data_IF_127478391841
#
_entry.id   IF_127478391841
#
_cell.length_a   1.000
_cell.length_b   1.000
_cell.length_c   1.000
_cell.angle_alpha   90.00
_cell.angle_beta   90.00
_cell.angle_gamma   90.00
#
_symmetry.space_group_name_H-M   'P 1'
#
loop_
_entity.id
_entity.type
_entity.pdbx_description
1 polymer ?
#
# COMPACT_ATOMS: atom_id res chain seq x y z
N UNK A 1 -50.99 -2.88 23.86
CA UNK A 1 -50.76 -1.68 22.60
C UNK A 1 -49.07 -1.58 22.83
N UNK A 2 -48.64 -1.98 22.32
CA UNK A 2 -47.03 -2.31 21.77
C UNK A 2 -46.04 -1.35 22.31
N UNK A 3 -44.84 -1.84 22.92
CA UNK A 3 -43.65 -1.19 23.24
C UNK A 3 -43.12 -0.55 21.69
N UNK A 4 -43.01 0.48 21.62
CA UNK A 4 -41.91 1.26 20.19
C UNK A 4 -40.20 0.99 20.90
N UNK A 5 -39.72 -0.29 20.68
CA UNK A 5 -38.59 -0.45 20.48
C UNK A 5 -37.60 0.50 19.76
N UNK A 6 -36.91 1.65 19.77
CA UNK A 6 -35.68 2.32 18.75
C UNK A 6 -34.33 1.06 18.68
N UNK A 7 -34.12 0.89 17.58
CA UNK A 7 -32.85 0.41 17.01
C UNK A 7 -31.78 1.12 17.19
N UNK A 8 -30.90 1.03 18.47
CA UNK A 8 -29.98 1.44 18.66
C UNK A 8 -28.69 1.51 17.40
N UNK A 9 -28.91 2.07 16.91
CA UNK A 9 -27.52 2.41 15.44
C UNK A 9 -26.18 2.41 16.48
N UNK A 10 -25.37 1.24 16.81
CA UNK A 10 -24.20 1.60 16.57
C UNK A 10 -23.37 1.77 15.75
N UNK A 11 -22.95 3.05 15.23
CA UNK A 11 -22.07 2.95 14.03
C UNK A 11 -20.64 2.18 14.58
N UNK A 12 -20.10 1.06 14.52
CA UNK A 12 -19.47 0.22 14.73
C UNK A 12 -17.86 1.36 13.99
N UNK A 13 -17.56 1.91 14.64
CA UNK A 13 -16.43 3.11 14.65
C UNK A 13 -15.17 1.73 13.84
N UNK A 14 -14.68 1.20 13.08
CA UNK A 14 -13.83 0.55 12.67
C UNK A 14 -12.47 1.32 12.61
N UNK A 15 -11.87 1.04 13.79
CA UNK A 15 -10.44 1.71 14.09
C UNK A 15 -9.89 1.87 13.14
N UNK A 16 -9.21 2.63 12.86
CA UNK A 16 -8.16 2.87 11.72
C UNK A 16 -6.78 1.75 12.33
N UNK A 17 -6.45 0.83 11.47
CA UNK A 17 -5.02 0.90 12.03
C UNK A 17 -4.34 1.64 12.62
N UNK A 18 -3.69 1.22 13.73
CA UNK A 18 -2.31 2.59 14.12
C UNK A 18 -1.22 2.15 12.89
N UNK A 19 -0.72 3.93 12.55
CA UNK A 19 0.29 3.18 11.88
C UNK A 19 1.02 3.13 12.34
N UNK A 20 2.28 2.04 12.21
CA UNK A 20 3.07 1.63 12.70
C UNK A 20 4.58 2.35 11.82
N UNK A 21 5.64 2.76 13.05
CA UNK A 21 6.72 3.74 12.30
C UNK A 21 7.91 2.44 12.34
N UNK A 22 8.30 2.21 11.12
CA UNK A 22 9.17 1.52 10.87
C UNK A 22 10.40 2.45 10.71
N UNK A 23 11.33 1.33 10.91
CA UNK A 23 12.93 1.96 10.81
C UNK A 23 12.95 1.97 8.99
N UNK A 24 13.62 2.93 8.64
CA UNK A 24 14.08 3.35 7.24
C UNK A 24 15.21 2.13 6.78
N UNK A 25 16.14 1.28 7.93
CA UNK A 25 16.49 0.16 7.16
C UNK A 25 15.92 -0.78 7.11
N UNK A 26 14.91 -1.14 8.06
CA UNK A 26 13.73 -2.24 7.13
C UNK A 26 13.11 -2.64 6.67
N UNK A 27 12.35 -0.88 5.52
CA UNK A 27 11.83 -0.98 4.19
C UNK A 27 12.94 -0.93 3.39
N UNK A 28 14.12 -0.48 3.70
CA UNK A 28 15.28 -0.48 2.78
C UNK A 28 15.79 -1.90 2.68
N UNK A 29 16.09 -2.69 3.85
CA UNK A 29 16.38 -4.18 3.33
C UNK A 29 14.88 -5.05 3.08
N UNK A 30 13.70 -4.97 3.37
CA UNK A 30 12.26 -5.14 2.82
C UNK A 30 12.79 -5.45 1.04
N UNK A 31 12.88 -4.21 0.72
CA UNK A 31 12.85 -4.05 -0.36
C UNK A 31 14.38 -4.46 -1.30
N UNK A 32 15.21 -4.50 -0.85
CA UNK A 32 16.49 -5.18 -1.46
C UNK A 32 16.48 -6.79 -0.90
N UNK A 33 16.41 -7.41 -0.09
CA UNK A 33 16.82 -8.70 0.35
C UNK A 33 15.30 -9.47 -0.01
N UNK A 34 14.34 -8.60 0.05
CA UNK A 34 13.11 -9.78 0.15
C UNK A 34 12.14 -9.63 -1.05
N UNK A 35 12.16 -8.37 -1.90
CA UNK A 35 11.67 -7.61 -3.17
C UNK A 35 9.76 -7.10 -2.66
N UNK A 36 10.12 -7.08 -0.74
CA UNK A 36 8.67 -6.63 -0.44
C UNK A 36 8.71 -5.00 -0.22
N UNK A 37 7.99 -4.04 0.00
CA UNK A 37 7.70 -3.04 0.65
C UNK A 37 6.69 -3.26 1.87
N UNK A 38 7.54 -2.62 3.01
CA UNK A 38 6.45 -2.20 3.99
C UNK A 38 5.95 -0.91 4.21
N UNK A 39 4.68 -0.99 4.29
CA UNK A 39 3.50 0.73 4.65
C UNK A 39 4.03 0.60 6.20
N UNK A 40 4.29 1.58 6.47
CA UNK A 40 3.93 2.74 7.67
C UNK A 40 2.57 2.21 7.93
N UNK A 41 1.78 2.80 6.58
CA UNK A 41 0.27 3.39 6.89
C UNK A 41 -0.81 2.01 5.75
N UNK A 42 -1.28 1.26 6.86
CA UNK A 42 -2.10 0.24 6.27
C UNK A 42 -3.10 0.90 5.71
N UNK A 43 -3.56 0.19 4.42
CA UNK A 43 -4.94 0.13 3.44
C UNK A 43 -5.65 -1.03 3.98
N UNK A 44 -6.62 -0.49 4.57
CA UNK A 44 -8.07 -0.99 4.45
C UNK A 44 -8.91 -1.72 3.36
N UNK A 45 -8.96 -2.99 2.79
CA UNK A 45 -9.66 -3.32 1.49
C UNK A 45 -10.07 -4.71 1.70
N UNK A 46 -11.75 -4.76 1.31
CA UNK A 46 -11.72 -6.13 1.18
C UNK A 46 -12.15 -6.99 2.67
N UNK A 47 -12.01 -6.23 3.91
CA UNK A 47 -11.63 -6.81 5.21
C UNK A 47 -10.21 -6.90 5.29
N UNK A 48 -9.17 -7.02 4.30
CA UNK A 48 -8.08 -7.14 4.67
C UNK A 48 -7.28 -5.69 5.10
N UNK A 49 -5.87 -6.06 6.21
CA UNK A 49 -5.15 -5.12 6.11
C UNK A 49 -4.10 -4.99 5.71
N UNK A 50 -3.57 -4.57 4.02
CA UNK A 50 -2.61 -4.33 3.51
C UNK A 50 -1.50 -3.97 4.03
N UNK A 51 -0.42 -4.39 4.27
CA UNK A 51 0.74 -3.79 4.79
C UNK A 51 1.90 -3.77 4.01
N UNK A 52 1.75 -4.72 3.26
CA UNK A 52 2.84 -4.68 2.60
C UNK A 52 2.73 -4.92 0.75
N UNK A 53 3.69 -4.48 0.18
CA UNK A 53 3.50 -4.36 -1.30
C UNK A 53 4.93 -4.85 -1.89
N UNK A 54 4.53 -5.82 -3.18
CA UNK A 54 5.18 -6.40 -4.01
C UNK A 54 5.45 -6.09 -5.72
N UNK A 55 6.28 -6.04 -6.22
CA UNK A 55 6.32 -5.75 -7.72
C UNK A 55 6.13 -7.18 -8.25
N UNK A 56 4.95 -7.02 -9.38
CA UNK A 56 4.66 -8.16 -9.81
C UNK A 56 5.55 -8.15 -11.43
N UNK A 57 5.49 -7.14 -12.10
CA UNK A 57 6.27 -6.79 -13.27
C UNK A 57 7.37 -5.68 -13.11
N UNK A 58 8.48 -5.20 -14.40
CA UNK A 58 9.01 -4.29 -14.16
C UNK A 58 8.12 -3.12 -15.10
N UNK A 59 8.20 -1.70 -14.68
CA UNK A 59 7.51 -0.54 -15.06
C UNK A 59 8.21 -0.66 -15.89
N UNK A 60 7.18 0.26 -17.20
CA UNK A 60 7.21 0.19 -18.89
C UNK A 60 6.64 1.49 -18.96
N UNK A 61 7.83 2.54 -19.95
CA UNK A 61 7.28 3.92 -20.28
C UNK A 61 5.62 3.74 -20.60
N UNK A 62 4.96 2.41 -20.91
CA UNK A 62 3.79 3.05 -21.57
C UNK A 62 3.37 3.10 -20.15
N UNK A 63 3.66 2.42 -18.84
CA UNK A 63 2.67 2.73 -18.19
C UNK A 63 2.81 4.21 -17.30
N UNK A 64 3.89 5.01 -17.71
CA UNK A 64 3.52 6.44 -17.34
C UNK A 64 3.67 7.65 -18.19
N UNK A 65 2.90 6.60 -19.55
CA UNK A 65 2.57 7.68 -20.46
C UNK A 65 0.88 7.11 -20.27
N UNK A 66 0.38 5.99 -19.68
CA UNK A 66 -1.25 5.78 -19.08
C UNK A 66 -1.36 6.76 -18.12
N UNK A 67 -0.16 6.72 -16.90
CA UNK A 67 -0.26 7.35 -15.78
C UNK A 67 -0.55 9.00 -15.89
N UNK A 68 0.31 9.39 -16.63
CA UNK A 68 0.34 10.78 -17.19
C UNK A 68 -1.27 11.04 -17.92
N UNK A 69 -1.79 10.17 -18.77
CA UNK A 69 -2.91 10.65 -19.34
C UNK A 69 -4.12 10.77 -18.26
N UNK A 70 -3.93 9.28 -17.34
CA UNK A 70 -5.18 9.28 -16.44
C UNK A 70 -4.91 10.44 -15.61
N UNK A 71 -3.90 10.88 -15.18
CA UNK A 71 -3.98 12.19 -14.29
C UNK A 71 -4.54 13.79 -15.03
N UNK A 72 -4.49 13.82 -15.99
CA UNK A 72 -4.38 14.42 -17.09
C UNK A 72 -5.73 14.92 -17.05
N UNK A 73 -6.50 13.71 -17.27
CA UNK A 73 -8.33 13.28 -17.75
C UNK A 73 -8.74 13.49 -16.28
N UNK A 74 -8.57 13.05 -15.47
CA UNK A 74 -9.27 12.68 -13.71
C UNK A 74 -8.91 14.55 -13.41
N UNK A 75 -7.79 14.96 -13.49
CA UNK A 75 -7.18 15.82 -12.39
C UNK A 75 -7.31 17.63 -13.28
N UNK A 76 -6.75 17.61 -14.48
CA UNK A 76 -6.65 18.21 -15.48
C UNK A 76 -5.31 18.88 -15.32
N UNK A 77 -4.48 18.24 -14.78
CA UNK A 77 -3.02 18.58 -14.68
C UNK A 77 -2.35 17.36 -14.12
N UNK A 78 -1.03 17.47 -14.54
CA UNK A 78 0.40 16.38 -13.69
C UNK A 78 0.25 16.38 -12.63
N UNK A 79 0.01 15.18 -11.54
CA UNK A 79 0.22 15.13 -10.31
C UNK A 79 0.99 13.69 -10.58
N UNK A 80 2.27 13.86 -9.45
CA UNK A 80 3.42 13.34 -9.47
C UNK A 80 2.75 11.81 -8.72
N UNK A 81 1.69 12.38 -7.48
CA UNK A 81 1.38 11.39 -6.65
C UNK A 81 0.47 10.44 -7.38
N UNK A 82 -0.48 10.85 -8.05
CA UNK A 82 -1.42 10.19 -8.52
C UNK A 82 -1.17 9.78 -9.92
N UNK A 83 0.64 9.84 -10.44
CA UNK A 83 0.88 9.08 -11.08
C UNK A 83 1.43 8.09 -10.90
N UNK A 84 2.05 7.94 -9.37
CA UNK A 84 2.65 7.19 -8.66
C UNK A 84 1.85 5.76 -8.40
N UNK A 85 0.35 6.59 -7.86
CA UNK A 85 -0.56 5.72 -7.14
C UNK A 85 -0.98 4.52 -8.89
N UNK A 86 -1.11 5.13 -9.89
CA UNK A 86 -1.72 4.81 -10.91
C UNK A 86 -0.44 4.00 -11.44
N UNK A 87 0.15 4.05 -11.81
CA UNK A 87 2.12 2.83 -12.07
C UNK A 87 1.32 1.85 -10.92
N UNK A 88 1.52 2.12 -9.80
CA UNK A 88 1.37 1.01 -8.79
C UNK A 88 0.33 0.40 -8.69
N UNK A 89 -0.73 0.79 -8.98
CA UNK A 89 -2.41 -0.21 -9.44
C UNK A 89 -1.76 -1.04 -10.41
N UNK A 90 -0.93 -0.46 -11.37
CA UNK A 90 -1.19 -1.61 -12.59
C UNK A 90 0.14 -2.23 -12.34
N UNK A 91 0.71 -2.39 -11.67
CA UNK A 91 2.49 -3.13 -11.24
C UNK A 91 2.64 -3.89 -10.11
N UNK A 92 1.79 -3.39 -8.71
CA UNK A 92 2.51 -3.96 -7.81
C UNK A 92 0.78 -4.38 -6.95
N UNK A 93 1.07 -5.59 -6.31
CA UNK A 93 0.24 -6.20 -5.72
C UNK A 93 0.64 -5.79 -3.85
N UNK A 94 -0.86 -5.74 -2.57
CA UNK A 94 -0.62 -5.24 -1.77
C UNK A 94 -0.85 -6.28 -1.15
N UNK A 95 -0.86 -6.90 0.18
CA UNK A 95 -1.13 -8.03 0.45
C UNK A 95 -0.55 -7.66 2.39
N UNK A 96 -0.63 -9.15 3.30
CA UNK A 96 -0.37 -8.85 4.84
C UNK A 96 0.86 -9.44 4.64
N UNK A 97 1.90 -9.04 5.96
CA UNK A 97 3.01 -9.07 6.37
C UNK A 97 2.62 -10.67 6.63
N UNK A 98 3.81 -11.22 6.49
CA UNK A 98 3.67 -12.60 7.68
C UNK A 98 5.18 -13.32 7.60
N UNK A 99 5.06 -14.11 8.70
CA UNK A 99 6.71 -14.76 8.01
C UNK A 99 7.78 -14.13 8.33
N UNK A 100 7.67 -12.91 9.44
CA UNK A 100 8.66 -11.86 9.93
C UNK A 100 9.19 -12.56 10.91
N UNK A 101 10.73 -12.66 10.66
CA UNK A 101 11.76 -12.94 11.75
C UNK A 101 13.04 -12.04 11.85
N UNK A 102 13.38 -11.80 12.94
CA UNK A 102 14.85 -11.02 13.43
C UNK A 102 15.75 -11.53 14.25
N UNK A 103 16.89 -11.87 13.92
CA UNK A 103 18.24 -11.92 14.68
C UNK A 103 18.23 -11.41 15.71
N UNK A 104 19.10 -11.80 16.60
CA UNK A 104 19.73 -11.68 18.34
C UNK A 104 20.18 -9.88 18.09
N UNK A 105 20.22 -9.32 16.56
CA UNK A 105 20.77 -7.98 16.82
C UNK A 105 19.22 -6.66 16.17
N UNK A 106 17.81 -7.52 16.00
CA UNK A 106 16.66 -7.10 15.98
C UNK A 106 16.72 -7.20 14.06
N UNK A 107 17.76 -7.35 13.09
CA UNK A 107 17.93 -7.52 11.80
C UNK A 107 17.12 -7.87 11.15
N UNK A 108 16.14 -7.53 10.49
CA UNK A 108 15.06 -8.50 9.59
C UNK A 108 15.83 -9.26 8.70
N UNK A 109 15.84 -10.53 9.15
CA UNK A 109 15.60 -11.65 8.40
C UNK A 109 15.07 -12.77 7.78
N UNK A 110 13.70 -12.63 7.75
CA UNK A 110 12.85 -13.44 7.20
C UNK A 110 11.51 -12.10 7.14
N UNK A 111 10.54 -12.08 5.46
CA UNK A 111 9.90 -11.60 5.34
C UNK A 111 9.03 -12.01 4.39
N UNK A 112 7.67 -12.49 4.80
CA UNK A 112 6.44 -12.81 3.67
C UNK A 112 5.53 -12.46 3.78
N UNK A 113 4.91 -12.14 2.40
CA UNK A 113 3.33 -11.82 2.00
C UNK A 113 2.37 -13.36 1.91
N UNK A 114 1.24 -12.25 2.12
CA UNK A 114 0.14 -13.31 1.61
C UNK A 114 -1.12 -12.56 1.40
N UNK A 115 -2.09 -12.90 0.53
CA UNK A 115 -3.47 -12.41 0.12
C UNK A 115 -3.19 -10.88 -0.87
N UNK A 116 -2.48 -11.81 -1.89
CA UNK A 116 -2.14 -10.60 -2.46
C UNK A 116 -3.22 -9.89 -3.75
N UNK A 117 -3.57 -8.60 -3.50
CA UNK A 117 -4.52 -7.98 -4.37
C UNK A 117 -3.89 -6.77 -4.96
N UNK A 118 -4.32 -6.66 -5.80
CA UNK A 118 -4.54 -4.82 -6.67
C UNK A 118 -5.50 -4.14 -5.99
N UNK A 119 -5.05 -3.06 -5.57
CA UNK A 119 -5.38 -1.95 -5.11
C UNK A 119 -5.56 -0.79 -6.12
N UNK A 120 -6.54 -0.21 -5.62
CA UNK A 120 -7.63 0.65 -6.81
C UNK A 120 -6.30 2.08 -6.69
N UNK A 121 -6.66 2.73 -7.92
CA UNK A 121 -5.67 4.16 -8.03
C UNK A 121 -6.48 5.17 -7.07
N UNK A 122 -7.49 5.20 -6.50
CA UNK A 122 -8.29 6.26 -5.59
C UNK A 122 -8.09 5.89 -4.31
N UNK A 123 -7.65 4.55 -3.95
CA UNK A 123 -7.26 4.32 -2.62
C UNK A 123 -5.92 4.77 -2.10
N UNK A 124 -4.88 4.24 -3.25
CA UNK A 124 -3.42 4.51 -3.26
C UNK A 124 -2.91 6.34 -3.22
N UNK A 125 -4.18 7.54 -3.84
CA UNK A 125 -3.59 8.42 -3.69
C UNK A 125 -3.94 8.93 -2.65
N UNK A 126 -4.81 8.28 -1.45
CA UNK A 126 -4.93 9.05 -0.57
C UNK A 126 -3.62 8.54 0.95
N UNK A 127 -2.33 8.06 -0.08
CA UNK A 127 -1.69 7.28 0.90
C UNK A 127 -0.69 8.85 1.59
N UNK A 128 0.03 8.95 2.72
CA UNK A 128 1.15 9.86 2.92
C UNK A 128 2.26 9.72 1.82
N UNK A 129 3.07 11.22 1.35
CA UNK A 129 3.82 10.98 0.67
C UNK A 129 4.98 9.99 0.54
N UNK A 130 5.57 9.86 2.13
CA UNK A 130 6.56 8.78 2.60
C UNK A 130 6.51 7.54 1.87
N UNK A 131 5.29 6.96 1.84
CA UNK A 131 4.94 5.95 1.49
C UNK A 131 4.86 5.71 -0.47
N UNK A 132 4.58 7.05 -0.82
CA UNK A 132 4.60 7.20 -2.68
C UNK A 132 6.13 7.27 -2.76
N UNK A 133 7.15 7.65 -2.01
CA UNK A 133 8.46 7.16 -2.25
C UNK A 133 8.87 6.12 -2.10
N UNK A 134 8.40 5.14 -1.02
CA UNK A 134 8.72 3.96 -0.57
C UNK A 134 8.24 3.35 -2.02
N UNK A 135 7.10 3.23 -2.61
CA UNK A 135 6.51 3.05 -3.68
C UNK A 135 7.20 3.11 -4.92
N UNK A 136 7.31 4.03 -4.84
CA UNK A 136 8.25 4.33 -6.46
C UNK A 136 9.67 3.78 -6.25
N UNK A 137 10.01 3.48 -5.07
CA UNK A 137 11.41 2.83 -4.88
C UNK A 137 11.50 1.46 -5.39
N UNK A 138 10.45 0.87 -4.70
CA UNK A 138 10.02 -0.62 -5.27
C UNK A 138 9.88 -1.10 -6.26
N UNK A 139 9.09 0.29 -7.73
CA UNK A 139 9.04 0.15 -8.60
C UNK A 139 10.22 0.24 -9.47
N UNK A 140 10.50 1.18 -9.16
CA UNK A 140 12.41 1.69 -10.04
C UNK A 140 13.36 0.74 -9.84
N UNK A 141 13.46 -0.88 -8.89
CA UNK A 141 14.56 -1.38 -8.52
C UNK A 141 14.65 -2.23 -9.93
N UNK A 142 15.99 -2.41 -10.50
CA UNK A 142 16.18 -2.86 -11.62
C UNK A 142 16.29 -4.89 -11.58
#
# INVERSE_FOLDING_TARGET
MSTEHQPNNTIETVSKPDAQVFALEDIARAMMEFDLCILNTPIQFGGMVLNCAKRVRKALVKDRIEAVRFTKEQYGFESNDAITAHIASSILVFGERVEEARDEHGKLTKLGMKGEVVVPVDMLINLPYEEHINLAHLMGKS
#
